data_IF_367098195018
#
_entry.id   IF_367098195018
#
_cell.length_a   1.000
_cell.length_b   1.000
_cell.length_c   1.000
_cell.angle_alpha   90.00
_cell.angle_beta   90.00
_cell.angle_gamma   90.00
#
_symmetry.space_group_name_H-M   'P 1'
#
loop_
_entity.id
_entity.type
_entity.pdbx_description
1 polymer ?
#
# COMPACT_ATOMS: atom_id res chain seq x y z
N UNK A 1 -7.40 25.30 12.96
CA UNK A 1 -7.86 24.09 13.34
C UNK A 1 -7.85 22.50 12.90
N UNK A 2 -9.00 22.87 11.73
CA UNK A 2 -9.28 22.04 10.55
C UNK A 2 -8.44 20.91 10.01
N UNK A 3 -7.00 21.33 9.88
CA UNK A 3 -5.95 21.50 9.30
C UNK A 3 -5.04 19.77 10.20
N UNK A 4 -5.30 20.58 11.25
CA UNK A 4 -4.41 19.41 11.61
C UNK A 4 -4.87 17.94 12.11
N UNK A 5 -6.00 18.02 12.49
CA UNK A 5 -7.06 16.56 12.58
C UNK A 5 -7.04 16.03 11.26
N UNK A 6 -6.96 16.57 10.00
CA UNK A 6 -6.89 16.11 8.36
C UNK A 6 -5.54 15.49 8.56
N UNK A 7 -4.61 16.26 8.57
CA UNK A 7 -3.47 15.65 8.45
C UNK A 7 -2.53 14.36 9.21
N UNK A 8 -3.52 14.30 10.62
CA UNK A 8 -3.52 13.12 11.86
C UNK A 8 -3.94 11.74 11.47
N UNK A 9 -5.57 12.60 10.79
CA UNK A 9 -6.25 11.15 10.20
C UNK A 9 -5.65 10.36 8.99
N UNK A 10 -4.96 11.41 8.35
CA UNK A 10 -4.20 10.59 7.17
C UNK A 10 -2.43 9.80 7.23
N UNK A 11 -2.30 10.45 8.34
CA UNK A 11 -0.99 9.74 9.29
C UNK A 11 -1.45 8.37 9.66
N UNK A 12 -2.28 8.42 10.18
CA UNK A 12 -2.86 7.02 11.48
C UNK A 12 -3.29 6.61 10.32
N UNK A 13 -4.14 6.42 9.43
CA UNK A 13 -4.71 5.84 7.88
C UNK A 13 -3.57 5.30 7.23
N UNK A 14 -2.15 6.05 6.97
CA UNK A 14 -0.77 5.36 6.43
C UNK A 14 0.21 4.52 6.85
N UNK A 15 -0.03 4.95 8.03
CA UNK A 15 1.00 3.99 9.33
C UNK A 15 0.58 2.73 9.21
N UNK A 16 -1.28 2.63 9.30
CA UNK A 16 -1.92 1.35 10.03
C UNK A 16 -1.63 0.27 8.26
N UNK A 17 -1.97 1.39 7.80
CA UNK A 17 -2.18 0.48 5.96
C UNK A 17 -0.99 -0.09 5.72
N UNK A 18 -0.02 0.80 6.16
CA UNK A 18 1.70 0.09 5.69
C UNK A 18 1.85 -0.53 6.71
N UNK A 19 1.09 -0.91 8.05
CA UNK A 19 1.92 -2.03 8.80
C UNK A 19 1.20 -3.39 8.12
N UNK A 20 -0.29 -3.27 7.75
CA UNK A 20 -0.80 -4.60 7.49
C UNK A 20 -0.68 -4.73 5.80
N UNK A 21 -0.01 -4.34 4.74
CA UNK A 21 0.42 -4.75 3.74
C UNK A 21 2.06 -5.05 4.50
N UNK A 22 3.08 -4.98 4.51
CA UNK A 22 4.14 -4.94 5.03
C UNK A 22 3.87 -6.38 5.71
N UNK A 23 3.08 -6.62 6.70
CA UNK A 23 2.87 -7.70 7.47
C UNK A 23 2.43 -9.20 6.71
N UNK A 24 1.49 -9.14 5.66
CA UNK A 24 1.28 -9.31 4.92
C UNK A 24 2.52 -10.00 3.88
N UNK A 25 3.24 -9.19 3.10
CA UNK A 25 4.24 -9.06 2.32
C UNK A 25 5.71 -9.75 2.47
N UNK A 26 5.70 -9.49 4.17
CA UNK A 26 6.50 -10.15 5.17
C UNK A 26 6.18 -11.70 5.22
N UNK A 27 4.96 -12.38 5.49
CA UNK A 27 4.29 -13.19 5.71
C UNK A 27 5.00 -14.49 4.00
N UNK A 28 4.04 -13.45 2.48
CA UNK A 28 4.47 -13.76 1.20
C UNK A 28 5.83 -14.35 1.36
N UNK A 29 7.22 -13.24 1.85
CA UNK A 29 8.49 -13.97 1.21
C UNK A 29 8.89 -14.89 2.45
N UNK A 30 8.59 -15.27 3.55
CA UNK A 30 8.83 -15.99 4.29
C UNK A 30 8.60 -17.34 4.05
N UNK A 31 6.90 -17.48 3.25
CA UNK A 31 6.53 -18.86 2.57
C UNK A 31 6.67 -18.55 1.24
N UNK A 32 7.56 -18.09 0.04
CA UNK A 32 7.60 -17.72 -0.79
C UNK A 32 7.15 -19.06 -1.74
N UNK A 33 7.71 -19.98 -1.49
CA UNK A 33 7.68 -21.13 -2.14
C UNK A 33 6.02 -21.73 -2.28
N UNK A 34 5.59 -21.46 -0.77
CA UNK A 34 4.14 -21.58 -0.75
C UNK A 34 3.15 -20.69 -1.61
N UNK A 35 3.40 -19.17 -1.73
CA UNK A 35 3.13 -18.47 -2.43
C UNK A 35 2.96 -18.27 -3.78
N UNK A 36 3.94 -18.97 -4.26
CA UNK A 36 4.39 -19.35 -5.72
C UNK A 36 3.32 -20.86 -6.32
N UNK A 37 3.38 -21.80 -5.30
CA UNK A 37 2.22 -22.74 -5.67
C UNK A 37 0.73 -22.53 -5.45
N UNK A 38 0.64 -21.24 -4.46
CA UNK A 38 -1.33 -20.95 -4.51
C UNK A 38 -1.25 -20.52 -6.10
N UNK A 39 -0.86 -19.19 -6.19
CA UNK A 39 -0.72 -18.40 -7.37
C UNK A 39 -0.89 -18.95 -8.59
N UNK A 40 0.24 -20.69 -8.83
CA UNK A 40 0.26 -21.57 -9.80
C UNK A 40 -1.28 -22.56 -9.73
N UNK A 41 -1.47 -22.63 -8.53
CA UNK A 41 -3.27 -23.88 -8.21
C UNK A 41 -4.13 -22.93 -8.80
N UNK A 42 -4.02 -21.30 -9.16
CA UNK A 42 -5.31 -20.33 -9.86
C UNK A 42 -4.58 -19.96 -11.06
N UNK A 43 -3.94 -20.76 -11.63
CA UNK A 43 -3.25 -20.88 -12.93
C UNK A 43 -3.20 -19.25 -13.56
N UNK A 44 -2.20 -18.99 -12.37
CA UNK A 44 -1.92 -16.86 -12.83
C UNK A 44 -0.68 -17.38 -13.10
N UNK A 45 -0.40 -16.25 -14.21
CA UNK A 45 1.18 -15.91 -14.40
C UNK A 45 2.28 -16.01 -12.90
N UNK A 46 3.58 -16.43 -13.66
CA UNK A 46 4.39 -16.92 -12.52
C UNK A 46 5.39 -15.81 -12.13
N UNK A 47 4.82 -14.69 -13.08
CA UNK A 47 5.74 -13.11 -12.26
C UNK A 47 4.66 -12.90 -11.36
N UNK A 48 3.51 -12.81 -10.99
CA UNK A 48 2.79 -12.14 -10.23
C UNK A 48 2.44 -12.51 -8.43
N UNK A 49 3.27 -13.46 -8.36
CA UNK A 49 3.64 -13.84 -6.87
C UNK A 49 4.65 -13.08 -6.14
N UNK A 50 6.27 -12.56 -7.12
CA UNK A 50 7.05 -11.40 -6.94
C UNK A 50 6.61 -10.23 -7.34
N UNK A 51 5.90 -9.71 -8.01
CA UNK A 51 4.88 -8.52 -8.04
C UNK A 51 3.93 -8.68 -6.79
N UNK A 52 3.46 -9.41 -6.44
CA UNK A 52 2.54 -8.89 -5.49
C UNK A 52 3.46 -9.20 -3.82
N UNK A 53 4.42 -10.05 -3.94
CA UNK A 53 5.14 -9.69 -2.48
C UNK A 53 5.99 -8.71 -2.36
N UNK A 54 6.45 -7.82 -3.51
CA UNK A 54 6.96 -6.83 -3.83
C UNK A 54 6.25 -5.57 -3.14
N UNK A 55 5.22 -5.49 -4.10
CA UNK A 55 4.31 -4.49 -3.62
C UNK A 55 3.87 -4.28 -2.29
N UNK A 56 3.66 -5.67 -1.90
CA UNK A 56 3.11 -5.63 -0.08
C UNK A 56 4.07 -5.06 0.83
N UNK A 57 5.03 -5.78 0.19
CA UNK A 57 6.25 -4.78 1.30
C UNK A 57 7.23 -3.43 1.14
N UNK A 58 7.46 -3.50 -0.29
CA UNK A 58 7.71 -2.40 -0.74
C UNK A 58 6.84 -1.62 -0.71
N UNK A 59 5.70 -1.60 -0.96
CA UNK A 59 4.86 -0.46 -0.34
C UNK A 59 3.93 -0.48 0.45
N UNK A 60 4.11 -1.42 1.54
CA UNK A 60 3.99 -1.29 3.47
C UNK A 60 5.03 -0.19 4.02
N UNK A 61 5.99 -0.58 3.46
CA UNK A 61 7.57 0.33 3.96
C UNK A 61 7.34 1.74 3.38
N UNK A 62 7.17 1.76 2.25
CA UNK A 62 6.54 3.32 1.54
C UNK A 62 5.57 3.86 2.15
N UNK A 63 4.63 3.70 2.57
CA UNK A 63 3.70 4.36 3.49
C UNK A 63 4.25 4.28 4.88
N UNK A 64 4.74 3.45 5.58
CA UNK A 64 5.61 3.81 6.78
C UNK A 64 5.91 5.12 6.88
N UNK A 65 7.21 4.82 6.21
CA UNK A 65 7.94 6.19 5.80
C UNK A 65 7.50 7.46 5.23
N UNK A 66 6.35 7.26 4.55
CA UNK A 66 5.70 8.25 3.88
C UNK A 66 6.41 8.69 2.57
N UNK A 67 6.71 8.08 1.94
CA UNK A 67 7.73 8.02 1.25
C UNK A 67 6.76 7.68 -0.30
N UNK A 68 6.90 8.15 -1.66
CA UNK A 68 6.19 8.06 -2.45
C UNK A 68 4.68 7.61 -2.75
N UNK A 69 4.26 8.14 -1.50
CA UNK A 69 2.47 7.59 -0.52
C UNK A 69 1.72 7.02 -2.04
N UNK A 70 1.97 7.83 -2.61
CA UNK A 70 1.29 8.20 -4.39
C UNK A 70 1.18 6.71 -4.95
N UNK A 71 2.47 6.22 -5.13
CA UNK A 71 2.75 5.37 -6.16
C UNK A 71 2.47 3.94 -5.60
N UNK A 72 2.77 3.71 -4.24
CA UNK A 72 2.43 2.99 -2.74
C UNK A 72 1.19 2.41 -3.07
N UNK A 73 0.44 3.58 -2.68
CA UNK A 73 -1.47 3.41 -2.71
C UNK A 73 -1.73 3.09 -4.55
N UNK A 74 -1.19 3.42 -5.15
CA UNK A 74 -1.43 2.88 -6.88
C UNK A 74 -1.15 1.18 -6.95
N UNK A 75 -0.02 0.82 -6.34
CA UNK A 75 0.67 -0.64 -6.32
C UNK A 75 -0.53 -1.35 -5.54
N UNK A 76 -0.74 -0.85 -4.41
CA UNK A 76 -1.87 -1.80 -3.28
C UNK A 76 -2.95 -1.69 -4.33
N UNK A 77 -3.65 -0.79 -4.48
CA UNK A 77 -4.57 -0.90 -5.49
C UNK A 77 -4.96 -1.75 -6.43
N UNK A 78 -4.16 -1.87 -7.44
CA UNK A 78 -4.04 -3.25 -8.52
C UNK A 78 -4.10 -4.11 -7.62
N UNK A 79 -2.95 -4.45 -6.23
CA UNK A 79 -2.81 -5.98 -5.96
C UNK A 79 -3.81 -5.98 -5.22
N UNK A 80 -4.79 -5.46 -4.80
CA UNK A 80 -6.74 -5.52 -4.25
C UNK A 80 -7.67 -5.93 -5.26
N UNK A 81 -7.26 -5.45 -6.68
CA UNK A 81 -7.76 -5.33 -7.67
C UNK A 81 -8.12 -7.14 -8.25
N UNK A 82 -7.05 -7.56 -8.25
CA UNK A 82 -6.25 -8.58 -8.66
C UNK A 82 -6.51 -9.68 -7.52
N UNK A 83 -6.69 -9.09 -6.16
CA UNK A 83 -6.96 -10.15 -5.26
C UNK A 83 -8.55 -10.60 -4.95
N UNK A 84 -9.42 -9.73 -5.34
CA UNK A 84 -10.88 -9.32 -5.38
C UNK A 84 -11.19 -10.27 -6.44
N UNK A 85 -10.53 -10.16 -8.16
CA UNK A 85 -11.08 -11.10 -8.96
C UNK A 85 -10.87 -12.11 -8.46
N UNK A 86 -9.33 -12.69 -8.46
CA UNK A 86 -9.15 -14.03 -8.38
C UNK A 86 -9.18 -15.00 -7.41
N UNK A 87 -9.11 -14.30 -6.39
CA UNK A 87 -9.62 -15.13 -5.39
C UNK A 87 -10.73 -14.41 -4.29
N UNK A 88 -11.78 -13.77 -3.90
CA UNK A 88 -12.32 -13.50 -3.15
C UNK A 88 -13.55 -13.37 -4.10
N UNK A 89 -13.93 -13.26 -5.19
CA UNK A 89 -15.37 -12.82 -5.84
C UNK A 89 -16.42 -13.91 -5.64
N UNK A 90 -15.98 -14.97 -5.87
CA UNK A 90 -16.66 -15.82 -5.63
C UNK A 90 -17.07 -16.70 -4.08
N UNK A 91 -16.38 -15.79 -3.05
CA UNK A 91 -16.80 -15.94 -1.87
C UNK A 91 -18.26 -14.70 -1.55
N UNK A 92 -18.31 -14.09 -2.24
CA UNK A 92 -19.18 -12.69 -2.08
C UNK A 92 -18.92 -11.71 -1.32
N UNK A 93 -19.70 -10.53 -0.64
CA UNK A 93 -18.95 -9.76 0.11
C UNK A 93 -18.78 -9.91 1.65
N UNK A 94 -19.23 -10.42 2.11
CA UNK A 94 -19.75 -10.54 3.75
C UNK A 94 -18.35 -12.17 3.78
N UNK A 95 -17.35 -12.06 4.59
CA UNK A 95 -16.52 -12.72 4.47
C UNK A 95 -15.60 -13.62 3.03
N UNK A 96 -15.71 -12.90 2.32
CA UNK A 96 -15.21 -12.28 0.67
C UNK A 96 -14.25 -11.47 1.05
N UNK A 97 -14.22 -10.15 0.15
CA UNK A 97 -13.83 -9.30 -0.42
C UNK A 97 -13.83 -7.94 0.50
N UNK A 98 -14.87 -8.21 1.01
CA UNK A 98 -15.35 -6.79 1.91
C UNK A 98 -13.82 -6.24 2.99
N UNK A 99 -12.63 -6.74 3.09
CA UNK A 99 -11.70 -6.38 3.41
C UNK A 99 -10.97 -5.77 2.39
N UNK A 100 -10.45 -6.60 1.63
CA UNK A 100 -9.87 -6.11 0.34
C UNK A 100 -10.36 -4.99 -0.19
N UNK A 101 -11.97 -4.38 0.00
CA UNK A 101 -12.60 -3.25 -0.79
C UNK A 101 -12.30 -2.32 0.14
N UNK A 102 -12.22 -2.17 2.02
CA UNK A 102 -12.01 -1.55 2.76
C UNK A 102 -10.49 -1.06 2.27
N UNK A 103 -9.26 -2.08 1.92
CA UNK A 103 -8.13 -1.60 2.05
C UNK A 103 -7.86 -0.86 0.69
N UNK A 104 -8.30 -1.70 -0.43
CA UNK A 104 -8.62 -0.46 -1.79
C UNK A 104 -9.14 1.13 -1.25
N UNK A 105 -9.87 1.34 -0.72
CA UNK A 105 -10.73 2.20 -0.48
C UNK A 105 -9.70 3.44 0.25
N UNK A 106 -8.82 2.67 1.53
CA UNK A 106 -7.85 3.34 1.98
C UNK A 106 -6.54 3.61 1.28
N UNK A 107 -6.24 3.03 0.31
CA UNK A 107 -5.55 3.35 -0.17
C UNK A 107 -5.49 4.45 -1.56
N UNK A 108 -6.70 4.20 -2.00
CA UNK A 108 -7.37 5.50 -3.19
C UNK A 108 -7.36 6.42 -2.43
N UNK A 109 -7.97 6.67 -1.46
CA UNK A 109 -8.14 7.84 -0.26
C UNK A 109 -6.59 7.96 -0.65
N UNK A 110 -5.15 7.74 0.41
CA UNK A 110 -3.68 8.43 0.07
C UNK A 110 -3.38 8.46 -1.12
N UNK A 111 -4.13 8.29 -2.31
CA UNK A 111 -3.71 8.54 -4.03
C UNK A 111 -4.42 9.98 -3.92
N UNK A 112 -5.07 9.94 -3.61
CA UNK A 112 -5.66 11.45 -3.64
C UNK A 112 -5.82 12.69 -2.47
N UNK A 113 -4.95 12.19 -1.32
CA UNK A 113 -4.92 13.26 -0.44
C UNK A 113 -3.60 12.93 -0.40
N UNK A 114 -2.84 12.43 -0.61
CA UNK A 114 -1.23 12.67 -0.57
C UNK A 114 -1.01 12.24 0.82
N UNK A 115 0.41 12.64 1.27
CA UNK A 115 1.22 12.81 2.56
C UNK A 115 1.63 13.93 2.97
N UNK A 116 0.91 14.22 3.54
CA UNK A 116 1.86 15.92 3.97
C UNK A 116 2.43 16.17 5.68
N UNK A 117 2.06 15.82 6.32
CA UNK A 117 2.44 15.40 7.84
C UNK A 117 3.49 14.36 7.90
N UNK A 118 4.69 14.68 8.66
CA UNK A 118 6.05 13.61 8.38
C UNK A 118 5.81 12.53 7.22
N UNK A 119 5.62 12.99 6.33
CA UNK A 119 6.61 12.53 5.11
C UNK A 119 7.82 12.91 4.62
N UNK A 120 8.85 11.77 4.67
CA UNK A 120 10.28 12.28 4.43
C UNK A 120 10.15 13.08 3.10
N UNK A 121 9.30 12.75 2.27
CA UNK A 121 9.00 13.57 1.01
C UNK A 121 8.86 15.35 1.15
N UNK A 122 8.27 15.59 2.09
CA UNK A 122 8.01 17.28 2.50
C UNK A 122 9.00 17.52 3.18
N UNK A 123 10.03 16.81 4.10
CA UNK A 123 10.88 17.45 4.74
C UNK A 123 12.07 17.76 3.69
N UNK A 124 12.38 16.39 2.48
CA UNK A 124 13.41 16.68 1.61
C UNK A 124 12.94 17.57 0.70
N UNK A 125 11.72 18.03 0.22
CA UNK A 125 11.16 18.97 -0.62
C UNK A 125 11.84 20.32 -0.04
N UNK A 126 11.40 20.82 1.21
CA UNK A 126 11.48 21.67 2.27
C UNK A 126 13.11 22.15 2.26
N UNK A 127 13.81 20.97 1.75
CA UNK A 127 15.49 21.07 2.25
C UNK A 127 15.76 21.56 0.83
N UNK A 128 15.39 21.03 -0.13
CA UNK A 128 15.92 21.44 -1.53
C UNK A 128 15.76 22.91 -1.66
N UNK A 129 14.47 23.15 -1.39
CA UNK A 129 14.12 24.46 -1.40
C UNK A 129 14.83 25.74 -0.73
N UNK A 130 15.02 25.06 0.41
CA UNK A 130 15.95 26.17 1.09
C UNK A 130 17.07 26.56 0.68
N UNK A 131 17.86 25.61 -0.43
CA UNK A 131 19.62 25.37 -0.63
C UNK A 131 19.63 26.05 -1.73
N UNK A 132 18.39 26.34 -2.50
CA UNK A 132 18.31 27.26 -4.40
C UNK A 132 17.39 28.34 -3.84
N UNK A 133 17.49 29.06 -2.75
CA UNK A 133 16.92 30.27 -2.28
C UNK A 133 17.90 31.14 -1.88
N UNK A 134 18.92 30.38 -1.53
CA UNK A 134 20.43 31.39 -0.19
C UNK A 134 21.42 31.31 -1.48
N UNK A 135 21.21 30.71 -3.12
CA UNK A 135 22.25 31.15 -4.28
C UNK A 135 21.38 31.80 -5.46
#
# INVERSE_FOLDING_TARGET
MTYRYYEVSLFILRIILGIIFLAHGIQKISNFDETIKFFESMGLPGFLPYFAATVETGGGILLILGLLTRLAGLGITVLMIGAILTVKLQAGFIGGYEMELMYMAAAVALIFSGSHLYAFDNILQKYWNKNNSDN
#
